data_IF_123481143698
#
_entry.id   IF_123481143698
#
_cell.length_a   1.000
_cell.length_b   1.000
_cell.length_c   1.000
_cell.angle_alpha   90.00
_cell.angle_beta   90.00
_cell.angle_gamma   90.00
#
_symmetry.space_group_name_H-M   'P 1'
#
loop_
_entity.id
_entity.type
_entity.pdbx_description
1 polymer ?
#
# COMPACT_ATOMS: atom_id res chain seq x y z
N UNK A 1 -14.54 -24.65 -4.91
CA UNK A 1 -15.52 -24.17 -4.52
C UNK A 1 -14.91 -23.65 -3.21
N UNK A 2 -13.85 -23.25 -2.41
CA UNK A 2 -13.68 -22.38 -1.51
C UNK A 2 -12.42 -21.25 -1.76
N UNK A 3 -11.81 -21.35 -2.61
CA UNK A 3 -11.21 -20.40 -3.51
C UNK A 3 -11.82 -18.58 -3.52
N UNK A 4 -13.32 -18.48 -3.41
CA UNK A 4 -14.21 -17.75 -4.21
C UNK A 4 -14.41 -17.23 -2.97
N UNK A 5 -14.37 -17.80 -1.55
CA UNK A 5 -14.97 -17.26 -0.42
C UNK A 5 -13.54 -16.24 -0.07
N UNK A 6 -12.26 -17.22 0.33
CA UNK A 6 -11.21 -16.16 0.70
C UNK A 6 -10.95 -15.28 0.34
N UNK A 7 -10.64 -15.00 -1.17
CA UNK A 7 -10.85 -13.61 -1.86
C UNK A 7 -11.86 -12.42 -1.57
N UNK A 8 -13.10 -13.21 -1.13
CA UNK A 8 -14.25 -11.91 -0.82
C UNK A 8 -14.06 -11.87 0.55
N UNK A 9 -13.11 -12.20 1.46
CA UNK A 9 -12.99 -11.79 2.83
C UNK A 9 -11.85 -10.99 3.39
N UNK A 10 -10.84 -11.01 2.56
CA UNK A 10 -9.85 -10.09 2.67
C UNK A 10 -9.99 -8.50 2.19
N UNK A 11 -10.73 -8.63 0.79
CA UNK A 11 -10.64 -7.55 0.51
C UNK A 11 -11.91 -6.70 1.52
N UNK A 12 -12.60 -7.29 1.86
CA UNK A 12 -13.45 -6.56 3.46
C UNK A 12 -12.83 -6.09 4.26
N UNK A 13 -11.62 -7.26 4.57
CA UNK A 13 -10.69 -6.35 5.64
C UNK A 13 -9.80 -5.04 5.39
N UNK A 14 -9.49 -4.78 4.43
CA UNK A 14 -9.29 -3.85 3.96
C UNK A 14 -9.90 -2.20 4.56
N UNK A 15 -11.40 -2.62 3.81
CA UNK A 15 -12.37 -1.61 4.27
C UNK A 15 -12.44 -1.23 5.66
N UNK A 16 -12.48 -2.32 6.89
CA UNK A 16 -12.45 -2.26 8.04
C UNK A 16 -11.19 -1.50 9.14
N UNK A 17 -9.98 -1.28 8.11
CA UNK A 17 -9.09 -1.06 8.60
C UNK A 17 -8.86 0.62 8.15
N UNK A 18 -9.50 1.45 7.04
CA UNK A 18 -9.74 2.54 6.05
C UNK A 18 -10.15 3.63 7.21
N UNK A 19 -9.59 4.93 7.16
CA UNK A 19 -10.01 5.89 8.10
C UNK A 19 -9.53 7.21 7.29
N UNK A 20 -10.69 8.23 7.97
CA UNK A 20 -10.03 9.70 7.31
C UNK A 20 -10.42 10.32 8.37
N UNK A 21 -8.70 11.53 8.50
CA UNK A 21 -8.18 12.21 9.42
C UNK A 21 -8.53 13.57 8.80
N UNK A 22 -9.09 14.06 9.71
CA UNK A 22 -8.64 15.52 9.60
C UNK A 22 -7.15 16.54 9.94
N UNK A 23 -6.22 16.20 8.64
CA UNK A 23 -4.85 16.53 9.31
C UNK A 23 -4.28 17.37 8.21
N UNK A 24 -5.20 18.14 7.14
CA UNK A 24 -4.83 18.76 6.56
C UNK A 24 -4.03 17.91 5.35
N UNK A 25 -3.56 16.73 5.33
CA UNK A 25 -3.07 16.08 3.76
C UNK A 25 -4.64 15.65 2.88
N UNK A 26 -4.37 15.95 1.84
CA UNK A 26 -5.56 15.31 0.99
C UNK A 26 -5.95 14.12 1.01
N UNK A 27 -6.92 13.87 1.44
CA UNK A 27 -7.64 12.61 1.21
C UNK A 27 -7.58 11.30 0.66
N UNK A 28 -7.02 11.50 -0.33
CA UNK A 28 -6.91 10.53 -1.81
C UNK A 28 -5.52 9.92 -1.42
N UNK A 29 -4.55 10.66 -0.70
CA UNK A 29 -3.03 10.38 -0.10
C UNK A 29 -3.23 9.52 1.11
N UNK A 30 -4.11 9.91 2.16
CA UNK A 30 -4.32 9.04 2.99
C UNK A 30 -4.74 7.80 2.79
N UNK A 31 -5.49 7.72 1.64
CA UNK A 31 -6.29 6.30 1.37
C UNK A 31 -5.35 5.51 0.71
N UNK A 32 -4.30 6.04 -0.45
CA UNK A 32 -3.01 5.67 -0.87
C UNK A 32 -2.11 4.75 0.41
N UNK A 33 -1.54 5.79 0.86
CA UNK A 33 -0.67 5.58 2.42
C UNK A 33 -1.35 4.52 3.46
N UNK A 34 -2.72 4.60 3.29
CA UNK A 34 -2.83 3.10 4.21
C UNK A 34 -3.41 2.19 3.36
N UNK A 35 -3.98 2.14 2.21
CA UNK A 35 -3.42 0.71 1.59
C UNK A 35 -1.84 0.43 1.27
N UNK A 36 -1.27 1.21 1.28
CA UNK A 36 0.17 0.39 1.49
C UNK A 36 0.85 -0.12 2.53
N UNK A 37 0.40 0.90 3.58
CA UNK A 37 0.65 0.08 5.10
C UNK A 37 -0.12 -1.32 5.30
N UNK A 38 -1.95 -1.11 4.72
CA UNK A 38 -2.33 -2.67 4.53
C UNK A 38 -2.15 -4.00 3.93
N UNK A 39 -1.24 -3.47 3.41
CA UNK A 39 -0.36 -4.26 1.88
C UNK A 39 1.04 -5.16 2.81
N UNK A 40 1.38 -3.78 3.44
CA UNK A 40 3.09 -3.53 4.18
C UNK A 40 2.64 -4.39 5.30
N UNK A 41 1.67 -4.63 6.03
CA UNK A 41 1.27 -5.32 7.35
C UNK A 41 0.47 -6.83 6.85
N UNK A 42 0.93 -7.25 5.55
CA UNK A 42 -0.47 -8.29 4.74
C UNK A 42 -1.31 -8.74 5.35
N UNK A 43 -1.81 -7.67 5.27
CA UNK A 43 -3.74 -7.47 5.44
C UNK A 43 -4.22 -8.11 3.82
N UNK A 44 -3.26 -7.32 2.75
CA UNK A 44 -3.74 -7.71 1.59
C UNK A 44 -2.01 -8.18 0.66
N UNK A 45 -2.72 -9.20 0.36
CA UNK A 45 -1.10 -10.53 0.02
C UNK A 45 -1.05 -10.19 -1.67
N UNK A 46 0.08 -10.07 -2.16
CA UNK A 46 -0.01 -9.75 -3.79
C UNK A 46 -0.70 -10.72 -4.09
N UNK A 47 -1.29 -10.26 -5.51
CA UNK A 47 -2.11 -10.94 -6.14
C UNK A 47 -3.48 -11.43 -5.60
N UNK A 48 -4.08 -11.01 -4.60
CA UNK A 48 -5.56 -11.02 -4.05
C UNK A 48 -5.86 -9.73 -4.66
N UNK A 49 -7.06 -9.70 -4.38
CA UNK A 49 -8.20 -8.61 -5.02
C UNK A 49 -8.35 -7.43 -4.50
N UNK A 50 -8.31 -6.62 -4.87
CA UNK A 50 -8.69 -4.70 -4.20
C UNK A 50 -10.27 -4.64 -3.90
N UNK A 51 -10.57 -4.43 -3.16
CA UNK A 51 -12.36 -3.77 -3.10
C UNK A 51 -12.21 -2.60 -4.07
N UNK A 52 -13.48 -2.59 -4.73
CA UNK A 52 -13.74 -1.52 -5.54
C UNK A 52 -13.62 -0.12 -5.66
N UNK A 53 -13.03 0.97 -6.25
CA UNK A 53 -13.30 1.83 -5.86
C UNK A 53 -14.60 2.61 -5.11
N UNK A 54 -15.77 2.13 -5.97
CA UNK A 54 -17.12 2.07 -5.43
C UNK A 54 -17.74 1.34 -3.77
N UNK A 55 -16.87 0.46 -3.55
CA UNK A 55 -17.49 0.11 -2.13
C UNK A 55 -16.40 0.71 -0.91
N UNK A 56 -14.78 1.13 -1.20
CA UNK A 56 -14.67 2.14 -0.79
C UNK A 56 -15.09 3.60 -0.93
N UNK A 57 -15.53 4.05 -1.65
CA UNK A 57 -16.17 5.47 -1.30
C UNK A 57 -17.65 5.35 -0.20
N UNK A 58 -18.36 3.89 -0.33
CA UNK A 58 -19.61 3.77 -0.11
C UNK A 58 -19.05 3.65 1.62
N UNK A 59 -18.02 2.95 1.64
CA UNK A 59 -17.44 2.69 3.32
C UNK A 59 -16.86 4.37 4.07
N UNK A 60 -16.34 4.81 2.97
CA UNK A 60 -15.49 5.54 3.99
C UNK A 60 -16.34 7.24 3.69
N UNK A 61 -17.63 7.44 2.96
CA UNK A 61 -18.67 8.38 2.57
C UNK A 61 -17.55 9.26 1.90
N UNK A 62 -17.11 9.00 1.05
CA UNK A 62 -16.27 9.93 0.13
C UNK A 62 -16.76 10.02 -1.19
N UNK A 63 -16.07 11.48 -1.82
CA UNK A 63 -16.30 11.29 -3.46
C UNK A 63 -15.37 10.13 -3.99
N UNK A 64 -16.05 9.47 -5.38
CA UNK A 64 -15.57 8.25 -6.32
C UNK A 64 -14.27 8.86 -6.57
N UNK A 65 -14.30 9.96 -7.26
CA UNK A 65 -13.28 10.62 -8.09
C UNK A 65 -11.71 10.56 -7.18
N UNK A 66 -12.22 11.04 -5.55
CA UNK A 66 -10.88 10.59 -4.65
C UNK A 66 -10.45 9.47 -4.39
N UNK A 67 -11.41 8.39 -4.72
CA UNK A 67 -10.78 6.89 -4.36
C UNK A 67 -10.28 6.63 -5.85
N UNK A 68 -10.45 7.02 -6.83
CA UNK A 68 -10.20 6.65 -8.53
C UNK A 68 -8.94 7.56 -7.97
N UNK A 69 -8.60 8.48 -7.60
CA UNK A 69 -6.90 9.19 -7.88
C UNK A 69 -5.87 8.80 -6.90
N UNK A 70 -6.63 7.84 -5.38
CA UNK A 70 -5.46 7.50 -4.92
C UNK A 70 -5.51 6.06 -5.51
N UNK A 71 -6.48 5.23 -6.13
CA UNK A 71 -5.93 3.64 -7.23
C UNK A 71 -4.86 3.95 -8.37
N UNK A 72 -5.37 5.42 -8.57
CA UNK A 72 -4.38 5.46 -9.62
C UNK A 72 -2.92 6.35 -9.57
N UNK A 73 -2.33 6.66 -8.37
CA UNK A 73 -1.94 6.82 -7.83
C UNK A 73 -0.91 5.28 -7.07
N UNK A 74 -1.70 4.54 -6.71
CA UNK A 74 -0.80 3.02 -6.57
C UNK A 74 -0.67 2.63 -7.94
N UNK A 75 -1.63 2.21 -8.26
CA UNK A 75 -1.20 1.55 -9.53
C UNK A 75 -0.01 2.18 -10.75
N UNK A 76 0.06 3.73 -10.52
CA UNK A 76 1.31 4.28 -11.38
C UNK A 76 2.79 3.58 -10.29
N UNK A 77 2.92 3.95 -9.08
CA UNK A 77 3.75 3.44 -8.35
C UNK A 77 3.92 1.73 -8.35
N UNK A 78 3.40 0.76 -9.44
CA UNK A 78 3.47 -0.37 -9.21
C UNK A 78 3.07 -1.03 -8.17
N UNK A 79 2.18 -0.91 -7.63
CA UNK A 79 1.70 -1.39 -6.46
C UNK A 79 0.33 -2.39 -6.13
N UNK A 80 -0.24 -1.57 -7.07
CA UNK A 80 -1.72 -2.29 -8.05
C UNK A 80 -1.92 -2.37 -9.37
N UNK A 81 -2.51 -3.55 -10.00
CA UNK A 81 -3.16 -3.32 -11.32
C UNK A 81 -4.03 -3.46 -11.44
N UNK A 82 -4.56 -2.97 -12.74
CA UNK A 82 -6.14 -2.63 -12.97
C UNK A 82 -6.32 -3.34 -13.89
N UNK A 83 -6.91 -4.76 -13.98
CA UNK A 83 -7.46 -5.71 -15.00
C UNK A 83 -8.50 -5.35 -15.56
N UNK A 84 -8.89 -4.63 -16.55
CA UNK A 84 -10.30 -4.55 -17.27
C UNK A 84 -11.09 -5.92 -17.12
N UNK A 85 -12.34 -5.74 -16.62
CA UNK A 85 -13.64 -6.45 -16.50
C UNK A 85 -13.01 -7.54 -15.17
N UNK A 86 -11.84 -7.69 -15.12
CA UNK A 86 -11.79 -8.97 -13.74
C UNK A 86 -11.33 -8.13 -12.24
N UNK A 87 -10.97 -6.99 -12.48
CA UNK A 87 -11.13 -6.11 -11.05
C UNK A 87 -9.59 -5.34 -10.81
N UNK A 88 -9.52 -4.88 -9.87
CA UNK A 88 -8.01 -4.61 -9.27
C UNK A 88 -7.49 -5.70 -8.57
N UNK A 89 -5.87 -5.65 -8.43
CA UNK A 89 -5.42 -6.52 -7.86
C UNK A 89 -3.88 -6.21 -6.73
N UNK A 90 -3.59 -6.44 -6.09
CA UNK A 90 -2.32 -5.96 -5.78
C UNK A 90 -1.36 -6.45 -6.65
N UNK A 91 -0.19 -6.11 -6.98
CA UNK A 91 0.90 -6.33 -7.73
C UNK A 91 1.90 -7.13 -7.18
N UNK A 92 1.93 -8.80 -7.82
CA UNK A 92 2.87 -9.36 -7.63
C UNK A 92 3.92 -9.01 -8.23
N UNK A 93 4.67 -8.78 -7.23
CA UNK A 93 6.31 -8.78 -7.69
C UNK A 93 7.03 -9.74 -8.55
N UNK A 94 7.53 -9.26 -9.55
CA UNK A 94 8.09 -10.79 -10.19
C UNK A 94 9.56 -10.86 -9.05
N UNK A 95 9.62 -12.34 -8.90
CA UNK A 95 10.51 -12.66 -8.20
C UNK A 95 12.15 -11.82 -8.42
N UNK A 96 12.95 -11.76 -7.39
CA UNK A 96 14.46 -10.90 -7.63
C UNK A 96 14.97 -12.31 -7.82
N UNK A 97 14.84 -12.47 -9.27
CA UNK A 97 15.65 -13.85 -9.74
C UNK A 97 17.49 -13.25 -10.20
N UNK A 98 17.63 -12.03 -10.37
CA UNK A 98 19.04 -11.83 -10.15
C UNK A 98 19.55 -10.29 -9.29
N UNK A 99 20.48 -10.69 -8.65
CA UNK A 99 21.19 -9.82 -7.27
C UNK A 99 21.41 -8.53 -7.52
N UNK A 100 21.79 -7.70 -8.85
CA UNK A 100 21.86 -6.91 -9.25
C UNK A 100 21.09 -6.59 -9.46
N UNK A 101 19.42 -6.02 -10.00
CA UNK A 101 18.06 -5.89 -10.14
C UNK A 101 17.79 -5.35 -9.06
N UNK A 102 17.96 -6.50 -7.90
CA UNK A 102 17.86 -6.28 -6.27
C UNK A 102 18.15 -5.33 -5.68
N UNK A 103 19.69 -5.10 -5.99
CA UNK A 103 20.85 -3.75 -5.45
C UNK A 103 20.36 -2.72 -5.68
N UNK A 104 19.80 -2.73 -7.33
CA UNK A 104 19.68 -1.30 -7.86
C UNK A 104 17.62 -0.94 -7.06
N UNK A 105 17.44 -1.70 -7.15
CA UNK A 105 15.52 -1.32 -6.61
C UNK A 105 16.05 -0.90 -4.95
N UNK A 106 16.62 -1.50 -4.40
CA UNK A 106 17.00 -1.14 -2.80
C UNK A 106 17.60 0.16 -2.72
N UNK A 107 18.25 0.25 -3.65
CA UNK A 107 19.35 1.78 -4.04
C UNK A 107 18.00 2.92 -3.95
N UNK A 108 17.31 2.47 -4.65
CA UNK A 108 16.26 3.81 -5.40
C UNK A 108 15.23 3.74 -4.40
N UNK A 109 14.84 2.84 -3.62
CA UNK A 109 14.07 3.07 -2.20
C UNK A 109 14.62 3.71 -1.76
N UNK A 110 16.25 3.48 -1.15
CA UNK A 110 17.18 3.72 -0.35
C UNK A 110 16.54 5.58 -0.24
N UNK A 111 17.45 6.03 -1.77
CA UNK A 111 17.54 7.04 -1.85
C UNK A 111 15.83 8.28 -2.23
N UNK A 112 14.79 7.48 -2.71
CA UNK A 112 13.88 8.16 -2.48
C UNK A 112 13.18 8.05 -0.81
N UNK A 113 13.70 7.78 -0.28
CA UNK A 113 12.98 7.64 1.57
C UNK A 113 14.25 9.03 2.27
N UNK A 114 15.47 8.43 1.68
CA UNK A 114 16.30 9.84 2.71
C UNK A 114 16.07 11.07 1.80
N UNK A 115 15.47 11.25 0.59
CA UNK A 115 14.93 12.69 0.15
C UNK A 115 13.88 13.06 0.51
N UNK A 116 12.84 12.33 0.52
CA UNK A 116 11.36 12.61 1.19
C UNK A 116 11.76 12.66 3.20
N UNK A 117 12.57 12.03 3.62
CA UNK A 117 13.29 12.61 5.06
C UNK A 117 13.58 13.75 5.23
N UNK A 118 14.31 14.31 4.12
CA UNK A 118 15.12 15.57 4.11
C UNK A 118 14.10 16.74 3.77
N UNK A 119 13.30 16.52 2.84
CA UNK A 119 12.30 17.63 2.58
C UNK A 119 11.23 17.48 3.60
N UNK A 120 11.21 16.77 4.41
CA UNK A 120 9.96 16.76 5.52
C UNK A 120 11.07 17.23 7.42
N UNK A 121 12.56 17.53 6.77
CA UNK A 121 12.53 18.44 8.20
C UNK A 121 13.62 17.35 8.77
N UNK A 122 13.27 16.17 8.47
CA UNK A 122 13.67 14.56 9.14
C UNK A 122 15.44 14.62 8.71
N UNK A 123 16.01 13.75 9.80
CA UNK A 123 17.28 13.00 9.73
C UNK A 123 17.39 11.74 9.51
N UNK A 124 18.03 11.69 7.91
CA UNK A 124 17.99 10.04 7.07
C UNK A 124 18.23 8.93 8.03
N UNK A 125 19.02 8.89 9.20
CA UNK A 125 19.80 7.81 9.80
C UNK A 125 18.59 7.64 10.90
N UNK A 126 17.70 9.08 11.75
CA UNK A 126 17.28 8.33 12.50
C UNK A 126 15.83 7.61 11.72
N UNK A 127 14.98 7.71 10.47
CA UNK A 127 14.31 7.13 9.89
C UNK A 127 14.87 5.99 9.64
N UNK A 128 15.91 5.56 9.15
CA UNK A 128 16.30 4.51 9.19
C UNK A 128 16.48 3.52 10.53
N UNK A 129 16.72 4.40 11.70
CA UNK A 129 17.04 3.48 12.52
C UNK A 129 15.58 3.26 13.25
N UNK A 130 14.64 4.38 13.01
CA UNK A 130 13.25 3.64 13.06
C UNK A 130 12.53 2.69 12.17
N UNK A 131 12.83 2.43 10.77
CA UNK A 131 12.28 1.61 10.28
C UNK A 131 13.09 -0.06 10.79
N UNK A 132 14.26 0.26 11.26
CA UNK A 132 14.41 -1.04 11.86
C UNK A 132 13.68 -1.52 12.90
N UNK A 133 13.74 -0.50 14.11
CA UNK A 133 12.77 -1.01 15.27
C UNK A 133 11.06 -1.37 14.86
N UNK A 134 10.68 -0.53 14.37
CA UNK A 134 9.36 -1.24 13.40
C UNK A 134 9.29 -2.44 13.35
N UNK A 135 10.15 -2.89 12.18
CA UNK A 135 10.18 -3.96 11.61
C UNK A 135 11.00 -5.59 13.07
N UNK A 136 11.48 -4.84 13.92
CA UNK A 136 11.66 -5.95 14.86
C UNK A 136 10.63 -5.94 15.57
N UNK A 137 9.68 -5.27 16.13
CA UNK A 137 8.36 -5.20 16.50
C UNK A 137 7.55 -6.18 16.00
N UNK A 138 7.46 -6.07 14.48
CA UNK A 138 6.58 -6.89 14.09
C UNK A 138 6.98 -8.81 13.91
N UNK A 139 8.27 -8.95 14.56
CA UNK A 139 8.78 -10.12 14.61
C UNK A 139 8.04 -10.88 15.65
N UNK A 140 8.57 -9.97 17.03
CA UNK A 140 7.48 -10.66 18.32
C UNK A 140 6.55 -11.16 18.55
N UNK A 141 5.57 -10.43 17.74
CA UNK A 141 3.93 -10.33 17.82
C UNK A 141 3.52 -11.75 17.04
N UNK A 142 4.66 -12.24 16.41
CA UNK A 142 3.86 -13.90 15.54
C UNK A 142 4.32 -15.20 16.82
#
# INVERSE_FOLDING_TARGET
MVLVYECYHTGIQLLETLRIEQSGVPIYIQIRDQVLRAIGAGTIKPGERMPTMRQVAVALRIDLNTVRHAYDALARTGVITIQPARGTFVAQKPPLDDLSTQVERLNDLAHRTIASARSNGLNPIEVAQRIIAIEQEKDTRK
#
